data_IF_767280245169
#
_entry.id   IF_767280245169
#
_cell.length_a   1.000
_cell.length_b   1.000
_cell.length_c   1.000
_cell.angle_alpha   90.00
_cell.angle_beta   90.00
_cell.angle_gamma   90.00
#
_symmetry.space_group_name_H-M   'P 1'
#
loop_
_entity.id
_entity.type
_entity.pdbx_description
1 polymer ?
#
# COMPACT_ATOMS: atom_id res chain seq x y z
N UNK A 1 11.01 26.02 -12.38
CA UNK A 1 9.82 25.41 -12.78
C UNK A 1 10.36 23.86 -13.76
N UNK A 2 9.05 22.83 -13.33
CA UNK A 2 8.82 21.77 -14.04
C UNK A 2 9.36 21.59 -15.24
N UNK A 3 9.92 20.89 -16.01
CA UNK A 3 10.05 20.80 -17.59
C UNK A 3 8.39 20.08 -18.35
N UNK A 4 7.79 19.80 -17.21
CA UNK A 4 6.03 18.87 -17.67
C UNK A 4 5.55 20.39 -18.38
N UNK A 5 4.84 20.47 -19.40
CA UNK A 5 4.07 21.40 -19.66
C UNK A 5 2.90 21.81 -18.93
N UNK A 6 2.75 22.69 -18.63
CA UNK A 6 1.57 23.17 -16.91
C UNK A 6 1.77 22.89 -15.65
N UNK A 7 2.87 22.31 -15.37
CA UNK A 7 3.78 22.17 -13.94
C UNK A 7 4.14 23.30 -13.56
N UNK A 8 3.90 23.69 -12.11
CA UNK A 8 3.53 24.67 -11.75
C UNK A 8 5.17 24.55 -10.79
N UNK A 9 5.10 23.26 -10.20
CA UNK A 9 5.80 22.88 -9.26
C UNK A 9 7.78 23.18 -9.48
N UNK A 10 8.37 23.36 -8.79
CA UNK A 10 10.21 23.35 -8.82
C UNK A 10 10.52 21.99 -9.09
N UNK A 11 11.10 21.69 -10.21
CA UNK A 11 12.27 20.88 -10.66
C UNK A 11 13.12 20.38 -9.19
N UNK A 12 12.70 18.99 -9.03
CA UNK A 12 13.19 18.40 -8.26
C UNK A 12 13.09 16.98 -8.19
N UNK A 13 14.03 16.18 -7.60
CA UNK A 13 13.85 14.86 -8.27
C UNK A 13 12.74 13.67 -7.59
N UNK A 14 12.75 14.70 -6.24
CA UNK A 14 11.06 14.00 -5.37
C UNK A 14 9.81 14.67 -6.25
N UNK A 15 10.45 15.65 -6.90
CA UNK A 15 8.39 15.83 -7.58
C UNK A 15 8.82 15.50 -9.08
N UNK A 16 9.25 15.13 -9.78
CA UNK A 16 9.97 14.17 -10.36
C UNK A 16 9.23 13.34 -10.55
N UNK A 17 9.46 12.20 -9.77
CA UNK A 17 9.73 10.96 -9.47
C UNK A 17 8.24 10.45 -8.63
N UNK A 18 7.66 11.38 -7.84
CA UNK A 18 6.26 11.15 -7.32
C UNK A 18 5.09 11.99 -7.10
N UNK A 19 5.16 13.31 -7.74
CA UNK A 19 4.26 13.76 -7.98
C UNK A 19 3.72 14.73 -9.28
N UNK A 20 5.08 14.43 -10.41
CA UNK A 20 5.24 15.47 -11.94
C UNK A 20 3.57 14.33 -12.39
N UNK A 21 2.52 15.36 -13.19
CA UNK A 21 1.71 14.73 -14.04
C UNK A 21 2.11 13.55 -14.86
N UNK A 22 3.08 13.43 -15.08
CA UNK A 22 3.89 12.42 -15.97
C UNK A 22 4.11 10.95 -15.69
N UNK A 23 4.28 11.19 -14.21
CA UNK A 23 4.28 9.99 -13.10
C UNK A 23 3.47 9.77 -12.27
N UNK A 24 3.06 10.62 -11.72
CA UNK A 24 1.90 10.50 -10.46
C UNK A 24 0.95 9.46 -10.80
N UNK A 25 0.31 9.40 -11.87
CA UNK A 25 -0.62 8.50 -12.53
C UNK A 25 0.18 7.05 -12.61
N UNK A 26 1.03 6.67 -13.17
CA UNK A 26 1.76 5.66 -13.17
C UNK A 26 2.26 4.74 -11.45
N UNK A 27 2.66 5.76 -10.64
CA UNK A 27 3.09 5.60 -8.92
C UNK A 27 1.69 4.69 -8.62
N UNK A 28 0.90 6.02 -8.46
CA UNK A 28 -0.39 5.81 -8.14
C UNK A 28 -1.11 4.50 -8.86
N UNK A 29 -1.19 3.78 -9.75
CA UNK A 29 -1.80 3.38 -10.22
C UNK A 29 -0.84 1.56 -9.44
N UNK A 30 0.34 1.51 -9.86
CA UNK A 30 1.30 0.65 -9.05
C UNK A 30 0.73 0.41 -7.03
N UNK A 31 0.80 0.92 -6.95
CA UNK A 31 0.26 1.06 -5.55
C UNK A 31 -0.77 0.48 -5.15
N UNK A 32 -1.85 1.18 -5.81
CA UNK A 32 -3.67 0.77 -5.91
C UNK A 32 -3.30 -0.81 -6.90
N UNK A 33 -2.50 -0.93 -7.78
CA UNK A 33 -2.26 -2.76 -8.04
C UNK A 33 -1.60 -3.48 -6.71
N UNK A 34 -0.85 -2.94 -6.48
CA UNK A 34 -0.03 -3.74 -4.97
C UNK A 34 -1.07 -3.91 -3.95
N UNK A 35 -1.93 -2.60 -3.41
CA UNK A 35 -2.68 -2.67 -2.56
C UNK A 35 -3.87 -3.64 -2.63
N UNK A 36 -4.23 -3.97 -3.85
CA UNK A 36 -5.42 -4.96 -4.48
C UNK A 36 -4.82 -6.66 -4.07
N UNK A 37 -3.12 -6.36 -4.67
CA UNK A 37 -3.02 -8.04 -4.29
C UNK A 37 -3.11 -8.36 -3.20
N UNK A 38 -2.75 -7.24 -2.17
CA UNK A 38 -2.85 -7.72 -0.67
C UNK A 38 -3.58 -8.26 -0.35
N UNK A 39 -4.96 -7.33 -0.69
CA UNK A 39 -6.34 -7.53 -0.12
C UNK A 39 -6.87 -8.83 -0.33
N UNK A 40 -6.45 -9.14 -1.62
CA UNK A 40 -6.79 -10.53 -2.22
C UNK A 40 -6.70 -11.53 -1.61
N UNK A 41 -4.93 -11.29 -1.09
CA UNK A 41 -4.41 -12.55 -0.47
C UNK A 41 -4.87 -12.82 1.12
N UNK A 42 -5.30 -11.83 1.71
CA UNK A 42 -5.62 -11.50 2.96
C UNK A 42 -6.76 -12.18 2.33
N UNK A 43 -7.89 -11.54 2.02
CA UNK A 43 -9.12 -12.15 2.21
C UNK A 43 -9.18 -13.43 1.60
N UNK A 44 -8.33 -14.12 0.73
CA UNK A 44 -8.10 -15.59 0.42
C UNK A 44 -7.56 -16.54 2.02
N UNK A 45 -7.22 -16.11 2.56
CA UNK A 45 -6.55 -16.71 3.94
C UNK A 45 -7.46 -16.55 5.00
N UNK A 46 -8.54 -15.84 4.76
CA UNK A 46 -9.72 -15.59 5.79
C UNK A 46 -10.82 -16.49 5.69
N UNK A 47 -10.73 -17.04 4.30
CA UNK A 47 -12.04 -17.93 3.99
C UNK A 47 -11.87 -18.87 4.82
N UNK A 48 -12.41 -19.69 5.98
CA UNK A 48 -12.25 -21.02 6.17
C UNK A 48 -11.96 -20.65 7.49
N UNK A 49 -11.08 -19.59 8.19
CA UNK A 49 -10.47 -19.67 9.47
C UNK A 49 -11.75 -18.92 10.89
N UNK A 50 -11.98 -19.77 11.99
CA UNK A 50 -12.87 -19.23 13.15
C UNK A 50 -12.56 -17.82 13.86
N UNK A 51 -11.21 -17.82 13.57
CA UNK A 51 -10.74 -16.61 13.78
C UNK A 51 -10.57 -15.14 12.91
N UNK A 52 -11.64 -14.93 12.23
CA UNK A 52 -12.14 -14.01 10.96
C UNK A 52 -11.23 -12.40 11.21
N UNK A 53 -10.41 -12.71 10.69
CA UNK A 53 -10.24 -10.97 11.12
C UNK A 53 -10.62 -9.90 10.17
N UNK A 54 -10.71 -8.76 10.76
CA UNK A 54 -11.86 -7.95 10.08
C UNK A 54 -10.83 -6.93 9.19
N UNK A 55 -11.16 -7.12 8.04
CA UNK A 55 -10.17 -6.48 6.95
C UNK A 55 -10.63 -5.00 7.04
N UNK A 56 -10.04 -3.31 7.27
CA UNK A 56 -10.40 -2.40 6.77
C UNK A 56 -9.29 -1.94 5.82
N UNK A 57 -10.28 -1.21 4.79
CA UNK A 57 -8.71 -0.59 3.71
C UNK A 57 -9.40 0.70 3.49
N UNK A 58 -8.68 1.81 3.60
CA UNK A 58 -8.39 2.91 2.93
C UNK A 58 -9.57 4.02 3.95
N UNK A 59 -9.60 3.81 5.35
CA UNK A 59 -10.57 3.72 6.30
C UNK A 59 -9.62 4.87 7.15
N UNK A 60 -10.64 5.52 8.01
CA UNK A 60 -10.04 6.42 9.42
C UNK A 60 -10.40 5.20 10.34
N UNK A 61 -9.07 5.43 11.25
CA UNK A 61 -8.57 4.02 12.30
C UNK A 61 -10.09 4.38 13.26
N UNK A 62 -10.86 3.49 14.00
CA UNK A 62 -11.82 3.37 14.23
C UNK A 62 -11.90 4.25 15.52
N UNK A 63 -12.86 4.97 16.10
CA UNK A 63 -12.66 5.83 17.37
C UNK A 63 -11.68 7.11 17.37
N UNK A 64 -10.86 7.68 16.28
CA UNK A 64 -10.09 8.35 15.82
C UNK A 64 -10.81 9.30 14.98
N UNK A 65 -10.48 10.90 14.94
CA UNK A 65 -11.01 11.52 14.22
C UNK A 65 -9.76 12.48 13.40
N UNK A 66 -10.21 13.07 12.09
CA UNK A 66 -8.61 13.62 11.36
C UNK A 66 -8.38 12.42 10.11
N UNK A 67 -8.23 13.39 9.18
CA UNK A 67 -7.39 12.76 7.77
C UNK A 67 -6.18 11.88 7.89
N UNK A 68 -5.41 12.58 9.04
CA UNK A 68 -4.11 11.57 9.49
C UNK A 68 -3.91 10.35 9.62
N UNK A 69 -4.96 9.80 10.08
CA UNK A 69 -5.45 8.75 10.84
C UNK A 69 -6.51 8.20 9.34
N UNK A 70 -6.15 7.85 8.17
CA UNK A 70 -6.18 7.26 7.60
C UNK A 70 -5.50 5.86 6.58
N UNK A 71 -5.29 4.91 7.56
CA UNK A 71 -3.92 4.07 7.11
C UNK A 71 -4.27 3.27 6.04
N UNK A 72 -4.04 2.50 4.99
CA UNK A 72 -4.12 2.04 3.41
C UNK A 72 -4.94 0.31 4.03
N UNK A 73 -4.16 -0.21 5.03
CA UNK A 73 -4.86 -1.13 5.76
C UNK A 73 -4.90 -1.25 7.22
N UNK A 74 -6.06 -1.54 7.80
CA UNK A 74 -6.03 -2.32 9.12
C UNK A 74 -7.05 -3.69 8.99
N UNK A 75 -5.74 -4.33 10.12
CA UNK A 75 -6.66 -5.98 10.32
C UNK A 75 -7.36 -5.86 11.44
N UNK A 76 -8.06 -6.41 11.94
CA UNK A 76 -8.89 -6.60 13.57
C UNK A 76 -8.84 -7.58 13.48
N UNK A 77 -8.35 -8.44 14.23
CA UNK A 77 -8.42 -10.10 15.19
C UNK A 77 -9.00 -9.56 16.32
N UNK A 78 -10.33 -9.21 16.53
CA UNK A 78 -11.02 -9.53 17.67
C UNK A 78 -10.91 -10.55 18.71
N UNK A 79 -11.02 -11.80 18.11
CA UNK A 79 -10.50 -13.22 19.20
C UNK A 79 -9.20 -13.08 19.99
N UNK A 80 -8.47 -12.18 19.43
CA UNK A 80 -6.99 -12.01 19.87
C UNK A 80 -6.51 -11.04 20.44
N UNK A 81 -7.28 -10.25 19.94
CA UNK A 81 -7.38 -8.96 20.44
C UNK A 81 -6.09 -8.09 20.13
N UNK A 82 -5.67 -8.47 18.95
CA UNK A 82 -4.89 -7.71 17.50
C UNK A 82 -5.29 -6.80 17.02
N UNK A 83 -4.19 -5.96 16.51
CA UNK A 83 -4.70 -4.81 15.46
C UNK A 83 -3.41 -5.14 14.79
N UNK A 84 -3.50 -4.98 13.54
CA UNK A 84 -1.97 -4.54 11.96
C UNK A 84 -2.41 -3.44 11.80
N UNK A 85 -1.89 -2.39 11.61
CA UNK A 85 -2.20 -1.18 10.89
C UNK A 85 -0.96 -0.62 9.66
N UNK A 86 -1.02 -1.48 8.90
CA UNK A 86 0.25 -1.42 7.60
C UNK A 86 -0.14 -0.42 6.51
N UNK A 87 0.98 0.68 5.95
CA UNK A 87 1.12 1.43 5.18
C UNK A 87 2.26 0.95 4.47
N UNK A 88 1.87 0.61 3.31
CA UNK A 88 2.34 0.01 2.00
C UNK A 88 3.59 0.84 1.33
N UNK A 89 4.57 1.52 1.30
CA UNK A 89 5.34 1.63 0.50
C UNK A 89 6.19 1.19 -0.86
N UNK A 90 5.10 1.64 -1.77
CA UNK A 90 5.67 0.80 -3.44
C UNK A 90 6.37 1.12 -4.13
N UNK A 91 8.04 0.73 -4.11
CA UNK A 91 9.39 1.15 -4.72
C UNK A 91 8.92 0.98 -6.05
N UNK A 92 9.46 1.80 -7.02
CA UNK A 92 9.63 1.66 -8.52
C UNK A 92 11.10 0.88 -8.50
N UNK A 93 10.41 -0.68 -8.55
CA UNK A 93 12.04 -1.28 -9.28
C UNK A 93 11.37 -1.89 -10.21
N UNK A 94 12.44 -1.39 -11.60
CA UNK A 94 11.99 -1.89 -12.81
C UNK A 94 12.30 -3.47 -12.68
N UNK A 95 11.73 -4.74 -12.55
CA UNK A 95 11.67 -6.00 -12.49
C UNK A 95 11.74 -6.07 -13.77
N UNK A 96 12.73 -6.09 -14.35
CA UNK A 96 13.35 -6.17 -15.99
C UNK A 96 14.08 -7.55 -15.97
N UNK A 97 14.10 -8.48 -14.77
CA UNK A 97 14.66 -9.59 -14.67
C UNK A 97 13.62 -10.28 -13.49
N UNK A 98 13.11 -11.46 -13.87
CA UNK A 98 12.11 -12.52 -13.23
C UNK A 98 13.14 -13.57 -13.01
N UNK A 99 13.73 -13.31 -12.21
CA UNK A 99 14.64 -14.04 -11.65
C UNK A 99 13.76 -15.54 -10.62
N UNK A 100 13.33 -16.24 -10.74
CA UNK A 100 12.14 -16.67 -9.33
C UNK A 100 12.85 -16.84 -7.95
N UNK A 101 13.13 -15.96 -7.79
CA UNK A 101 14.23 -16.11 -6.49
C UNK A 101 13.70 -14.89 -5.38
N UNK A 102 13.90 -13.87 -6.20
CA UNK A 102 13.51 -12.75 -5.25
C UNK A 102 12.34 -11.92 -4.62
N UNK A 103 11.09 -12.98 -4.32
CA UNK A 103 9.88 -12.18 -3.22
C UNK A 103 10.24 -13.01 -2.26
N UNK A 104 11.15 -12.76 -1.23
CA UNK A 104 11.22 -12.99 0.26
C UNK A 104 10.17 -12.39 1.04
N UNK A 105 9.09 -12.24 0.59
CA UNK A 105 8.13 -12.51 2.09
C UNK A 105 8.24 -13.51 3.15
N UNK A 106 9.62 -13.21 4.04
CA UNK A 106 9.89 -14.07 4.37
C UNK A 106 8.64 -14.24 5.61
N UNK A 107 8.41 -15.23 5.63
CA UNK A 107 7.46 -15.67 6.77
C UNK A 107 7.61 -15.23 8.27
N UNK A 108 7.87 -13.92 8.62
CA UNK A 108 7.95 -13.94 10.23
C UNK A 108 7.14 -15.04 11.44
N UNK A 109 7.78 -15.71 11.41
CA UNK A 109 7.36 -16.79 12.55
C UNK A 109 7.77 -16.79 13.62
N UNK A 110 6.87 -16.88 14.96
CA UNK A 110 6.62 -16.90 16.45
C UNK A 110 8.30 -17.06 17.11
#
# INVERSE_FOLDING_TARGET
MCRHPGCSWKETLSHVLGYCPDTESAVRGRHDNALKLVINAIEATSRGRHDQAELLVDQTVPTHSGPALRPDLQLYNRTKRTVAIVDPAITYEDHRDDTAGSSAIARIAD
#
